data_IF_250077546295
#
_entry.id   IF_250077546295
#
_cell.length_a   1.000
_cell.length_b   1.000
_cell.length_c   1.000
_cell.angle_alpha   90.00
_cell.angle_beta   90.00
_cell.angle_gamma   90.00
#
_symmetry.space_group_name_H-M   'P 1'
#
loop_
_entity.id
_entity.type
_entity.pdbx_description
1 polymer ?
#
# COMPACT_ATOMS: atom_id res chain seq x y z
N UNK A 1 -13.41 -4.61 20.44
CA UNK A 1 -13.92 -6.45 20.14
C UNK A 1 -13.42 -6.82 18.54
N UNK A 2 -13.35 -6.50 17.31
CA UNK A 2 -13.40 -7.06 16.20
C UNK A 2 -12.22 -7.71 16.49
N UNK A 3 -11.40 -6.60 15.86
CA UNK A 3 -9.87 -6.33 15.87
C UNK A 3 -8.75 -6.97 16.96
N UNK A 4 -9.31 -7.17 18.43
CA UNK A 4 -8.59 -8.01 18.98
C UNK A 4 -8.82 -9.46 18.84
N UNK A 5 -10.20 -10.43 18.29
CA UNK A 5 -10.24 -11.55 17.90
C UNK A 5 -8.60 -11.76 16.74
N UNK A 6 -9.06 -10.74 15.66
CA UNK A 6 -7.76 -10.75 14.77
C UNK A 6 -6.39 -10.79 15.25
N UNK A 7 -6.30 -9.95 16.21
CA UNK A 7 -4.86 -10.16 16.90
C UNK A 7 -5.10 -11.46 17.32
N UNK A 8 -5.22 -12.06 18.00
CA UNK A 8 -5.68 -13.48 18.66
C UNK A 8 -5.01 -14.64 17.78
N UNK A 9 -6.06 -14.23 16.54
CA UNK A 9 -5.93 -15.65 15.40
C UNK A 9 -5.02 -15.36 14.30
N UNK A 10 -4.48 -14.07 14.56
CA UNK A 10 -2.81 -13.95 13.60
C UNK A 10 -1.73 -14.31 14.54
N UNK A 11 -1.82 -14.33 15.48
CA UNK A 11 -0.47 -14.51 16.88
C UNK A 11 -0.35 -16.04 16.67
N UNK A 12 -1.71 -16.99 16.86
CA UNK A 12 -2.11 -18.02 16.90
C UNK A 12 -1.71 -18.73 15.53
N UNK A 13 -1.52 -18.31 14.84
CA UNK A 13 -0.96 -18.88 13.42
C UNK A 13 0.16 -18.28 13.39
N UNK A 14 1.01 -17.62 14.15
CA UNK A 14 2.33 -17.19 13.66
C UNK A 14 2.42 -16.35 12.86
N UNK A 15 1.25 -14.96 12.25
CA UNK A 15 1.63 -14.54 11.36
C UNK A 15 2.50 -13.47 11.57
N UNK A 16 3.70 -13.33 10.43
CA UNK A 16 4.71 -12.30 10.33
C UNK A 16 4.25 -10.89 9.72
N UNK A 17 2.92 -11.18 9.10
CA UNK A 17 2.86 -9.79 8.03
C UNK A 17 1.72 -9.55 7.45
N UNK A 18 0.62 -8.55 7.73
CA UNK A 18 -0.54 -8.35 7.21
C UNK A 18 -0.78 -7.81 6.09
N UNK A 19 -1.09 -8.32 5.21
CA UNK A 19 -1.16 -7.45 3.40
C UNK A 19 -2.87 -6.97 3.48
N UNK A 20 -3.22 -6.06 3.40
CA UNK A 20 -4.44 -5.27 3.30
C UNK A 20 -4.59 -4.82 1.38
N UNK A 21 -5.46 -5.73 0.51
CA UNK A 21 -5.37 -5.83 -0.70
C UNK A 21 -6.75 -5.53 -0.69
N UNK A 22 -7.17 -3.93 -0.93
CA UNK A 22 -9.15 -3.44 -1.14
C UNK A 22 -9.62 -3.50 0.70
N UNK A 23 -8.68 -3.45 1.23
CA UNK A 23 -8.99 -3.52 2.69
C UNK A 23 -9.81 -1.88 3.15
N UNK A 24 -11.45 -2.17 2.93
CA UNK A 24 -11.96 -0.52 3.20
C UNK A 24 -12.69 -0.22 4.81
N UNK A 25 -11.43 -0.61 5.72
CA UNK A 25 -11.74 0.10 7.09
C UNK A 25 -10.63 0.36 7.67
N UNK A 26 -10.34 1.73 8.40
CA UNK A 26 -9.27 1.87 9.01
C UNK A 26 -9.08 0.96 9.95
N UNK A 27 -7.75 0.98 10.45
CA UNK A 27 -6.65 -0.04 11.19
C UNK A 27 -6.73 0.56 12.58
N UNK A 28 -7.45 0.08 13.38
CA UNK A 28 -6.79 0.98 15.20
C UNK A 28 -5.89 0.68 15.48
N UNK A 29 -5.71 1.50 16.79
CA UNK A 29 -4.42 1.71 17.16
C UNK A 29 -3.78 -0.05 17.81
N UNK A 30 -4.86 -0.77 18.49
CA UNK A 30 -4.76 -2.19 18.94
C UNK A 30 -3.70 -3.00 18.01
N UNK A 31 -4.21 -2.77 16.80
CA UNK A 31 -3.61 -3.69 15.54
C UNK A 31 -2.58 -3.32 15.16
N UNK A 32 -2.14 -2.21 15.02
CA UNK A 32 -1.14 -1.35 14.65
C UNK A 32 -0.24 -1.06 15.61
N UNK A 33 -0.45 -1.66 16.66
CA UNK A 33 0.77 -1.51 17.86
C UNK A 33 1.32 -3.42 17.77
N UNK A 34 -0.15 -3.87 17.56
CA UNK A 34 0.55 -5.83 17.57
C UNK A 34 1.35 -6.04 16.60
N UNK A 35 1.38 -5.61 14.85
CA UNK A 35 2.13 -5.76 13.92
C UNK A 35 2.52 -4.22 13.54
N UNK A 36 3.40 -3.49 14.13
CA UNK A 36 4.19 -1.92 13.84
C UNK A 36 5.26 -2.70 12.56
N UNK A 37 4.95 -1.91 11.63
CA UNK A 37 5.64 -1.97 11.07
C UNK A 37 5.82 -3.22 9.91
N UNK A 38 4.40 -4.15 9.89
CA UNK A 38 4.64 -4.91 9.31
C UNK A 38 2.99 -5.22 8.63
N UNK A 39 2.67 -4.39 8.58
CA UNK A 39 0.66 -4.01 7.98
C UNK A 39 1.18 -3.47 6.58
N UNK A 40 0.67 -3.83 5.43
CA UNK A 40 1.40 -3.18 3.99
C UNK A 40 -0.34 -3.07 3.49
N UNK A 41 -0.54 -1.78 3.29
CA UNK A 41 -1.28 -1.86 2.02
C UNK A 41 -1.06 -1.07 0.59
N UNK A 42 -2.15 -1.63 -0.40
CA UNK A 42 -1.95 -1.01 -1.60
C UNK A 42 -3.21 0.21 -1.70
N UNK A 43 -2.47 1.09 -2.57
CA UNK A 43 -3.99 2.38 -2.52
C UNK A 43 -3.78 3.03 -3.95
N UNK A 44 -5.26 3.00 -4.72
CA UNK A 44 -4.65 3.48 -6.02
C UNK A 44 -4.72 5.15 -6.31
N UNK A 45 -3.72 5.51 -5.82
CA UNK A 45 -3.41 6.96 -6.38
C UNK A 45 -1.59 6.72 -5.67
N UNK A 46 -1.05 8.02 -6.33
CA UNK A 46 -0.16 8.09 -6.08
C UNK A 46 0.55 9.30 -4.66
N UNK A 47 0.30 8.45 -3.38
CA UNK A 47 0.02 8.84 -2.41
C UNK A 47 1.50 10.22 -2.43
N UNK A 48 1.23 11.83 -1.81
CA UNK A 48 -0.09 11.63 -0.57
C UNK A 48 -1.07 12.21 -1.33
N UNK A 49 -1.40 12.26 -2.60
CA UNK A 49 -2.57 12.75 -3.73
C UNK A 49 -4.18 11.57 -3.29
N UNK A 50 -4.99 12.11 -3.49
CA UNK A 50 -6.17 11.30 -3.48
C UNK A 50 -6.17 10.14 -2.78
N UNK A 51 -6.35 10.67 -1.10
CA UNK A 51 -6.09 9.81 -0.33
C UNK A 51 -7.70 9.55 -0.03
N UNK A 52 -8.25 8.11 0.89
CA UNK A 52 -9.08 7.57 1.21
C UNK A 52 -9.83 7.00 0.03
N UNK A 53 -11.08 6.94 -0.03
CA UNK A 53 -12.31 6.28 -0.54
C UNK A 53 -12.13 6.99 -2.33
N UNK A 54 -12.65 5.71 -3.15
CA UNK A 54 -12.53 6.52 -4.49
C UNK A 54 -11.60 7.23 -5.15
N UNK A 55 -10.16 6.75 -5.14
CA UNK A 55 -9.41 7.80 -5.33
C UNK A 55 -9.04 7.61 -6.96
N UNK A 56 -9.39 6.93 -7.29
CA UNK A 56 -9.03 6.51 -8.97
C UNK A 56 -10.51 8.39 -9.37
N UNK A 57 -11.45 8.01 -9.15
CA UNK A 57 -12.71 8.88 -9.38
C UNK A 57 -11.94 10.04 -9.03
N UNK A 58 -11.65 10.48 -7.74
CA UNK A 58 -11.16 11.66 -7.84
C UNK A 58 -9.92 12.33 -8.25
N UNK A 59 -9.09 11.60 -9.03
CA UNK A 59 -8.13 11.66 -9.65
C UNK A 59 -8.24 12.04 -10.91
N UNK A 60 -9.32 11.45 -11.69
CA UNK A 60 -9.89 11.75 -13.30
C UNK A 60 -10.91 12.98 -12.57
N UNK A 61 -12.16 12.96 -11.80
CA UNK A 61 -12.64 14.62 -11.97
C UNK A 61 -11.64 15.51 -11.67
N UNK A 62 -10.46 15.50 -11.16
CA UNK A 62 -9.55 16.91 -10.88
C UNK A 62 -9.02 16.98 -12.31
N UNK A 63 -8.94 16.11 -13.47
CA UNK A 63 -8.26 16.47 -14.36
C UNK A 63 -6.62 16.53 -14.71
N UNK A 64 -5.90 15.09 -13.55
CA UNK A 64 -4.54 15.62 -13.80
C UNK A 64 -4.01 14.37 -14.91
N UNK A 65 -2.76 14.63 -15.16
CA UNK A 65 -2.24 13.83 -16.15
C UNK A 65 -1.50 12.47 -16.08
N UNK A 66 -1.26 12.46 -14.31
CA UNK A 66 -0.93 11.48 -14.19
C UNK A 66 -1.55 10.65 -12.56
N UNK A 67 -1.69 9.50 -12.43
CA UNK A 67 -2.22 9.29 -11.70
C UNK A 67 -1.36 8.24 -11.43
N UNK A 68 -1.66 6.88 -10.66
CA UNK A 68 -0.46 5.73 -10.26
C UNK A 68 -1.18 4.84 -8.77
N UNK A 69 -0.32 3.76 -8.77
CA UNK A 69 -0.76 2.81 -7.26
C UNK A 69 0.15 3.32 -6.64
N UNK A 70 0.33 2.91 -5.45
CA UNK A 70 1.36 3.55 -4.07
C UNK A 70 1.72 1.95 -3.31
N UNK A 71 2.19 1.22 -2.85
CA UNK A 71 2.17 0.55 -1.68
C UNK A 71 3.54 1.00 -0.59
N UNK A 72 2.85 1.13 0.47
CA UNK A 72 3.57 1.47 1.21
C UNK A 72 2.71 0.40 3.24
N UNK A 73 3.50 1.10 4.22
CA UNK A 73 3.28 0.51 5.39
C UNK A 73 2.43 1.32 6.17
N UNK A 74 1.27 0.59 7.00
CA UNK A 74 0.19 1.02 7.23
C UNK A 74 0.44 1.56 8.69
N UNK A 75 -0.02 2.95 9.23
CA UNK A 75 0.68 3.55 10.38
C UNK A 75 -0.60 4.17 11.09
N UNK A 76 -0.79 5.16 11.84
CA UNK A 76 -1.69 5.72 12.36
C UNK A 76 -2.45 6.89 11.61
N UNK A 77 -2.59 7.01 10.27
CA UNK A 77 -2.61 8.31 9.34
C UNK A 77 -3.15 7.41 8.73
N UNK A 78 -4.32 8.42 7.71
CA UNK A 78 -4.92 7.85 6.65
C UNK A 78 -4.14 7.91 5.18
N UNK A 79 -3.64 6.63 4.82
CA UNK A 79 -2.72 6.67 4.05
C UNK A 79 -1.44 7.35 3.30
N UNK A 80 -0.79 7.43 4.38
CA UNK A 80 0.54 8.24 4.75
C UNK A 80 1.47 7.69 5.50
N UNK A 81 1.40 6.19 5.90
CA UNK A 81 2.88 5.43 6.20
C UNK A 81 3.57 5.32 5.11
N UNK A 82 5.05 5.21 5.94
CA UNK A 82 6.38 5.24 4.68
C UNK A 82 6.47 4.28 3.35
N UNK A 83 6.16 5.26 2.09
CA UNK A 83 6.10 4.20 0.66
C UNK A 83 7.51 3.65 0.87
N UNK A 84 6.87 2.33 0.09
CA UNK A 84 7.78 0.91 -0.51
C UNK A 84 7.95 1.42 -2.23
N UNK A 85 6.82 1.55 -2.48
CA UNK A 85 6.36 1.37 -4.24
C UNK A 85 5.77 2.19 -4.72
N UNK A 86 6.40 3.02 -5.74
CA UNK A 86 5.00 3.96 -6.49
C UNK A 86 5.20 3.86 -7.81
N UNK A 87 3.92 3.34 -8.72
CA UNK A 87 4.28 3.41 -10.04
C UNK A 87 3.17 4.03 -10.58
N UNK A 88 3.54 5.34 -11.56
CA UNK A 88 2.74 6.45 -12.13
C UNK A 88 1.61 5.82 -13.79
N UNK A 89 0.68 6.25 -13.65
CA UNK A 89 -0.39 6.03 -14.69
C UNK A 89 -0.76 7.26 -15.43
N UNK A 90 -0.38 6.95 -16.64
CA UNK A 90 -1.02 8.56 -17.49
C UNK A 90 -2.73 8.36 -17.45
N UNK A 91 -3.10 9.50 -17.10
CA UNK A 91 -4.39 10.05 -17.66
C UNK A 91 -4.55 10.26 -19.42
N UNK A 92 -5.18 9.21 -20.09
CA UNK A 92 -5.39 9.42 -21.50
C UNK A 92 -6.61 10.38 -21.23
N UNK A 93 -6.39 11.38 -22.56
CA UNK A 93 -7.54 12.05 -22.97
C UNK A 93 -9.31 12.03 -22.92
N UNK A 94 -9.18 10.69 -23.55
CA UNK A 94 -10.32 9.57 -23.82
C UNK A 94 -10.81 8.78 -22.00
N UNK A 95 -10.16 9.42 -21.48
CA UNK A 95 -10.52 8.33 -19.93
C UNK A 95 -11.69 8.58 -19.66
N UNK A 96 -12.39 7.16 -19.22
CA UNK A 96 -13.71 7.41 -17.88
C UNK A 96 -13.16 7.24 -16.61
N UNK A 97 -13.32 7.72 -15.97
CA UNK A 97 -12.94 7.01 -14.29
C UNK A 97 -12.92 5.65 -14.18
N UNK A 98 -14.02 4.68 -15.05
CA UNK A 98 -13.49 3.68 -14.90
C UNK A 98 -12.43 2.95 -15.24
N UNK A 99 -12.20 3.18 -16.81
CA UNK A 99 -10.90 3.31 -17.74
C UNK A 99 -9.82 3.19 -17.19
N UNK A 100 -9.85 4.39 -16.24
CA UNK A 100 -8.46 4.48 -15.33
C UNK A 100 -8.00 3.78 -14.56
N UNK A 101 -9.51 3.29 -13.77
CA UNK A 101 -9.26 2.29 -12.63
C UNK A 101 -8.83 1.21 -12.61
N UNK A 102 -9.44 1.13 -13.96
CA UNK A 102 -8.73 -0.53 -14.61
C UNK A 102 -7.13 -0.29 -15.06
N UNK A 103 -6.32 0.68 -15.55
CA UNK A 103 -5.92 0.97 -15.76
C UNK A 103 -4.70 0.70 -14.83
N UNK A 104 -4.84 1.49 -13.47
CA UNK A 104 -4.79 1.85 -11.77
C UNK A 104 -4.40 0.30 -11.29
N UNK A 105 -5.39 -0.54 -11.61
CA UNK A 105 -5.45 -1.96 -11.22
C UNK A 105 -4.61 -3.28 -11.48
N UNK A 106 -4.20 -2.86 -13.20
CA UNK A 106 -2.89 -3.70 -13.68
C UNK A 106 -1.74 -3.23 -12.91
N UNK A 107 -1.78 -2.35 -12.63
CA UNK A 107 -0.41 -1.76 -11.85
C UNK A 107 -0.59 -2.06 -10.41
N UNK A 108 -1.14 -2.10 -9.52
CA UNK A 108 -1.62 -2.62 -8.65
C UNK A 108 -1.50 -4.34 -8.14
N UNK A 109 -2.04 -5.31 -9.62
CA UNK A 109 -1.45 -6.29 -9.69
C UNK A 109 0.26 -6.84 -9.57
N UNK A 110 0.67 -5.83 -9.91
CA UNK A 110 2.67 -5.53 -10.57
C UNK A 110 2.80 -5.33 -9.04
N UNK A 111 2.65 -4.00 -8.94
CA UNK A 111 3.28 -3.68 -7.50
C UNK A 111 3.04 -4.23 -6.39
N UNK A 112 2.31 -4.47 -5.80
CA UNK A 112 1.60 -5.56 -4.84
C UNK A 112 2.71 -6.55 -4.22
N UNK A 113 2.79 -7.65 -5.30
CA UNK A 113 3.21 -8.53 -4.63
C UNK A 113 5.13 -8.37 -5.30
N UNK A 114 5.87 -7.62 -5.89
CA UNK A 114 6.75 -6.79 -5.91
C UNK A 114 6.96 -6.59 -4.24
N UNK A 115 6.52 -5.64 -3.64
CA UNK A 115 6.57 -5.14 -2.17
C UNK A 115 6.24 -6.35 -1.27
N UNK A 116 5.64 -6.89 -1.33
CA UNK A 116 5.50 -8.41 -0.62
C UNK A 116 7.06 -9.01 -0.71
N UNK A 117 6.99 -9.29 -1.96
CA UNK A 117 8.47 -10.12 -2.10
C UNK A 117 9.66 -9.40 -1.43
N UNK A 118 10.03 -8.34 -1.65
CA UNK A 118 10.75 -6.87 -1.08
C UNK A 118 10.61 -7.63 0.43
N UNK A 119 9.68 -7.44 1.00
CA UNK A 119 9.32 -7.12 2.49
C UNK A 119 9.64 -8.97 2.87
N UNK A 120 9.62 -9.98 2.18
CA UNK A 120 9.64 -11.37 2.15
C UNK A 120 10.77 -11.84 2.21
N UNK A 121 11.94 -11.14 1.65
CA UNK A 121 13.67 -11.30 1.35
C UNK A 121 14.14 -10.88 2.32
N UNK A 122 13.58 -9.48 3.36
CA UNK A 122 14.12 -8.89 4.22
C UNK A 122 14.74 -7.60 3.61
N UNK A 123 14.40 -7.71 2.31
CA UNK A 123 15.13 -6.46 1.01
C UNK A 123 14.36 -4.82 2.19
N UNK A 124 13.73 -4.75 2.69
CA UNK A 124 13.38 -3.48 3.50
C UNK A 124 13.74 -2.91 4.21
N UNK A 125 14.16 -1.94 4.46
CA UNK A 125 14.99 -1.08 5.69
C UNK A 125 13.75 0.11 5.93
N UNK A 126 12.69 0.17 7.22
CA UNK A 126 12.24 2.13 7.43
C UNK A 126 13.34 2.89 8.13
N UNK A 127 13.22 3.76 7.37
CA UNK A 127 14.67 5.06 7.97
C UNK A 127 13.45 6.39 8.22
N UNK A 128 12.76 6.33 9.35
CA UNK A 128 12.08 7.52 9.29
C UNK A 128 10.50 7.78 8.64
N UNK A 129 10.31 8.03 7.60
CA UNK A 129 9.13 8.27 6.61
C UNK A 129 9.71 7.60 5.44
N UNK A 130 11.13 7.28 5.63
CA UNK A 130 11.69 6.63 3.77
C UNK A 130 11.24 5.02 3.86
N UNK A 131 11.65 4.46 3.52
CA UNK A 131 11.86 2.78 2.86
C UNK A 131 13.21 2.75 2.02
N UNK A 132 13.82 2.34 2.52
CA UNK A 132 15.07 2.29 1.83
C UNK A 132 15.46 0.62 1.43
N UNK A 133 15.20 0.45 -0.38
CA UNK A 133 15.25 -1.21 -0.87
C UNK A 133 16.91 -1.03 -0.49
N UNK A 134 17.27 -2.58 0.32
CA UNK A 134 18.38 -3.24 0.33
C UNK A 134 19.38 -3.70 -0.96
N UNK A 135 20.15 -3.42 -1.05
CA UNK A 135 20.76 -4.43 -2.30
C UNK A 135 20.75 -5.75 -2.05
N UNK A 136 20.64 -6.74 -2.19
CA UNK A 136 21.38 -8.24 -2.22
C UNK A 136 22.71 -7.67 -2.01
N UNK A 137 23.55 -7.93 -0.82
CA UNK A 137 24.96 -8.27 -0.58
C UNK A 137 24.92 -9.73 -1.16
N UNK A 138 25.91 -8.91 -2.55
CA UNK A 138 26.61 -10.61 -3.04
C UNK A 138 27.97 -10.81 -2.15
N UNK A 139 27.51 -11.91 -0.99
CA UNK A 139 28.48 -12.44 -0.59
C UNK A 139 29.48 -13.09 -1.69
N UNK A 140 31.07 -11.97 -1.21
CA UNK A 140 32.37 -12.72 -1.58
C UNK A 140 32.33 -13.47 -2.68
#
# INVERSE_FOLDING_TARGET
EVEAKWIQVLREHNIDYVLLAGFMRVIKKPMLDAFAGRILNIHPALLPSFKGLEAQRQAWEHGVKYSGATVHFVDASLDGGPIILQEPVKVADDDTAESLAERILEVEHRLYPEAVRLLAEGHLRIDGRRVKILKEVHGG
#
